data_IF_027213978545
#
_entry.id   IF_027213978545
#
_cell.length_a   1.000
_cell.length_b   1.000
_cell.length_c   1.000
_cell.angle_alpha   90.00
_cell.angle_beta   90.00
_cell.angle_gamma   90.00
#
_symmetry.space_group_name_H-M   'P 1'
#
loop_
_entity.id
_entity.type
_entity.pdbx_description
1 polymer ?
#
# COMPACT_ATOMS: atom_id res chain seq x y z
N UNK A 1 -48.42 -0.20 -59.02
CA UNK A 1 -47.56 -0.36 -57.42
C UNK A 1 -46.04 -0.93 -57.20
N UNK A 2 -45.54 -0.29 -56.45
CA UNK A 2 -44.23 -0.23 -56.30
C UNK A 2 -44.18 -0.07 -54.54
N UNK A 3 -43.46 -1.37 -54.01
CA UNK A 3 -43.74 -1.57 -52.45
C UNK A 3 -43.34 -0.93 -51.28
N UNK A 4 -43.13 -0.83 -50.45
CA UNK A 4 -43.17 0.02 -49.16
C UNK A 4 -42.02 -0.59 -48.09
N UNK A 5 -40.69 -0.97 -49.31
CA UNK A 5 -39.40 -1.36 -48.55
C UNK A 5 -38.29 -0.89 -48.34
N UNK A 6 -38.38 0.75 -48.27
CA UNK A 6 -36.97 1.40 -48.73
C UNK A 6 -36.83 2.38 -47.69
N UNK A 7 -38.26 2.38 -47.08
CA UNK A 7 -38.22 3.39 -45.63
C UNK A 7 -37.37 2.99 -44.51
N UNK A 8 -37.61 1.44 -43.89
CA UNK A 8 -37.43 0.94 -42.94
C UNK A 8 -35.82 0.48 -42.75
N UNK A 9 -34.93 1.00 -43.23
CA UNK A 9 -33.45 0.57 -43.27
C UNK A 9 -32.59 1.51 -42.42
N UNK A 10 -32.74 3.26 -42.31
CA UNK A 10 -32.56 3.87 -41.82
C UNK A 10 -32.53 4.38 -40.06
N UNK A 11 -33.91 3.96 -39.67
CA UNK A 11 -33.93 5.09 -38.57
C UNK A 11 -33.27 3.66 -36.97
N UNK A 12 -33.15 2.52 -37.86
CA UNK A 12 -32.83 1.71 -36.27
C UNK A 12 -31.11 1.33 -36.12
N UNK A 13 -30.39 2.39 -36.43
CA UNK A 13 -28.79 2.35 -36.58
C UNK A 13 -27.99 3.25 -35.97
N UNK A 14 -28.59 4.40 -35.53
CA UNK A 14 -28.26 5.63 -35.12
C UNK A 14 -28.40 5.50 -33.56
N UNK A 15 -29.83 4.21 -33.04
CA UNK A 15 -30.15 4.29 -31.42
C UNK A 15 -29.45 3.57 -30.55
N UNK A 16 -28.79 2.69 -31.24
CA UNK A 16 -27.88 1.48 -30.91
C UNK A 16 -26.19 1.70 -30.16
N UNK A 17 -25.86 2.81 -30.96
CA UNK A 17 -24.10 3.45 -30.66
C UNK A 17 -23.60 3.95 -30.03
N UNK A 18 -24.72 4.59 -28.88
CA UNK A 18 -24.45 5.70 -27.73
C UNK A 18 -24.27 5.01 -26.37
N UNK A 19 -25.05 3.36 -26.29
CA UNK A 19 -24.73 2.71 -24.78
C UNK A 19 -24.00 1.67 -24.87
N UNK A 20 -23.18 1.75 -25.79
CA UNK A 20 -21.80 0.61 -25.48
C UNK A 20 -20.31 1.24 -25.46
N UNK A 21 -20.59 2.55 -25.65
CA UNK A 21 -19.55 2.99 -25.31
C UNK A 21 -18.48 3.24 -23.62
N UNK A 22 -19.50 2.86 -22.85
CA UNK A 22 -19.25 3.40 -21.44
C UNK A 22 -18.49 2.24 -20.57
N UNK A 23 -18.04 0.94 -21.31
CA UNK A 23 -17.63 -0.15 -20.74
C UNK A 23 -16.02 -0.28 -21.04
N UNK A 24 -15.51 0.61 -21.86
CA UNK A 24 -13.88 0.65 -22.08
C UNK A 24 -13.02 1.67 -21.58
N UNK A 25 -13.49 2.26 -20.63
CA UNK A 25 -13.22 3.27 -19.43
C UNK A 25 -13.39 2.34 -18.04
N UNK A 26 -12.00 1.59 -18.15
CA UNK A 26 -11.83 0.88 -16.78
C UNK A 26 -11.38 2.01 -15.71
N UNK A 27 -12.34 2.30 -15.31
CA UNK A 27 -12.66 3.10 -13.75
C UNK A 27 -12.06 2.37 -12.59
N UNK A 28 -10.88 2.33 -12.61
CA UNK A 28 -10.08 1.41 -11.46
C UNK A 28 -10.72 2.61 -10.46
N UNK A 29 -11.96 2.18 -9.96
CA UNK A 29 -11.95 3.00 -8.77
C UNK A 29 -11.16 2.07 -7.51
N UNK A 30 -10.36 2.49 -7.47
CA UNK A 30 -8.99 2.19 -6.57
C UNK A 30 -9.74 2.84 -5.44
N UNK A 31 -10.07 2.11 -4.46
CA UNK A 31 -10.49 2.39 -3.41
C UNK A 31 -8.67 2.56 -2.51
N UNK A 32 -8.42 3.48 -2.68
CA UNK A 32 -6.89 3.17 -1.73
C UNK A 32 -7.24 3.43 -0.38
N UNK A 33 -7.59 1.94 0.16
CA UNK A 33 -7.92 1.43 1.20
C UNK A 33 -6.34 1.40 2.09
N UNK A 34 -6.31 2.09 2.81
CA UNK A 34 -5.47 2.02 4.26
C UNK A 34 -5.43 0.80 4.31
N UNK A 35 -3.85 0.07 4.37
CA UNK A 35 -3.53 -1.43 5.02
C UNK A 35 -3.90 -1.80 6.67
N UNK A 36 -4.17 -2.37 6.86
CA UNK A 36 -4.17 -2.72 8.39
C UNK A 36 -3.41 -3.62 9.04
N UNK A 37 -2.98 -4.24 8.25
CA UNK A 37 -1.96 -4.97 8.33
C UNK A 37 -0.79 -5.77 7.12
N UNK A 38 0.28 -6.25 7.46
CA UNK A 38 1.20 -7.07 6.59
C UNK A 38 1.30 -7.92 6.50
N UNK A 39 0.87 -9.15 5.45
CA UNK A 39 0.68 -10.38 5.61
C UNK A 39 1.93 -10.90 4.90
N UNK A 40 2.84 -11.45 5.69
CA UNK A 40 4.28 -12.20 5.31
C UNK A 40 3.66 -13.45 4.36
N UNK A 41 3.67 -13.74 2.92
CA UNK A 41 3.39 -14.72 2.34
C UNK A 41 4.80 -15.48 2.22
N UNK A 42 4.67 -16.58 2.31
CA UNK A 42 5.57 -18.45 2.16
C UNK A 42 5.94 -18.27 0.97
N UNK A 43 7.03 -18.43 0.78
CA UNK A 43 8.35 -18.48 0.14
C UNK A 43 9.57 -20.35 -0.21
N UNK A 44 8.98 -20.70 -0.95
CA UNK A 44 10.13 -21.83 -0.99
C UNK A 44 11.42 -21.59 -1.65
N UNK A 45 11.91 -22.26 -1.07
CA UNK A 45 13.63 -21.82 -1.91
C UNK A 45 14.45 -20.42 -1.06
N UNK A 46 13.88 -19.53 -0.43
CA UNK A 46 14.93 -18.73 0.49
C UNK A 46 13.79 -17.49 0.17
N UNK A 47 14.24 -16.54 1.24
CA UNK A 47 13.91 -15.13 0.70
C UNK A 47 14.36 -14.27 0.23
N UNK A 48 14.26 -13.21 -0.95
CA UNK A 48 15.36 -12.53 -1.76
C UNK A 48 15.85 -11.46 -0.84
N UNK A 49 16.56 -11.74 -0.28
CA UNK A 49 17.37 -10.39 1.06
C UNK A 49 18.15 -9.30 0.07
N UNK A 50 18.99 -10.24 -0.78
CA UNK A 50 19.96 -9.15 -1.77
C UNK A 50 19.69 -8.22 -2.58
N UNK A 51 18.49 -8.80 -2.81
CA UNK A 51 17.58 -8.37 -4.21
C UNK A 51 16.15 -7.49 -4.19
N UNK A 52 16.43 -6.57 -3.98
CA UNK A 52 15.17 -5.59 -3.37
C UNK A 52 13.89 -5.67 -5.29
N UNK A 53 14.40 -6.22 -6.61
CA UNK A 53 14.09 -5.79 -7.74
C UNK A 53 13.36 -7.34 -7.81
N UNK A 54 13.33 -8.06 -7.09
CA UNK A 54 13.44 -10.05 -7.23
C UNK A 54 11.95 -9.77 -7.70
N UNK A 55 12.21 -10.81 -8.64
CA UNK A 55 10.30 -10.85 -9.01
C UNK A 55 9.53 -11.74 -8.22
N UNK A 56 10.01 -12.48 -7.02
CA UNK A 56 9.57 -12.96 -5.92
C UNK A 56 8.73 -11.98 -5.43
N UNK A 57 9.21 -10.43 -5.15
CA UNK A 57 8.31 -9.62 -4.21
C UNK A 57 6.81 -9.66 -5.17
N UNK A 58 6.42 -9.85 -6.47
CA UNK A 58 5.50 -9.83 -6.52
C UNK A 58 4.33 -10.86 -6.29
N UNK A 59 4.87 -11.96 -5.53
CA UNK A 59 3.93 -12.85 -4.90
C UNK A 59 3.44 -12.44 -3.60
N UNK A 60 3.46 -11.49 -2.69
CA UNK A 60 3.15 -10.79 -1.75
C UNK A 60 2.38 -10.03 -1.87
N UNK A 61 0.95 -9.63 -1.15
CA UNK A 61 0.37 -8.40 -1.40
C UNK A 61 0.98 -7.24 -0.55
N UNK A 62 1.37 -6.01 -1.82
CA UNK A 62 1.70 -4.66 -1.03
C UNK A 62 0.61 -4.52 0.02
N UNK A 63 1.36 -3.92 1.20
CA UNK A 63 0.02 -3.02 2.14
C UNK A 63 0.81 -1.90 2.27
N UNK A 64 -0.23 -0.78 1.98
CA UNK A 64 0.22 0.76 1.65
C UNK A 64 -0.32 1.41 3.30
N UNK A 65 0.29 2.05 3.59
CA UNK A 65 0.15 3.15 4.92
C UNK A 65 -0.03 4.54 4.60
N UNK A 66 -0.71 5.10 5.13
CA UNK A 66 -0.30 6.59 4.92
C UNK A 66 0.42 7.20 6.08
N UNK A 67 1.23 7.94 5.45
CA UNK A 67 2.65 8.92 6.91
C UNK A 67 1.92 9.92 7.42
N UNK A 68 1.95 10.14 9.01
CA UNK A 68 1.22 11.42 9.32
C UNK A 68 3.24 12.00 10.37
N UNK A 69 2.91 13.09 10.43
CA UNK A 69 3.99 13.67 11.26
C UNK A 69 4.07 13.39 12.72
N UNK A 70 5.30 12.81 13.17
CA UNK A 70 5.83 13.20 14.80
C UNK A 70 5.43 14.25 15.40
N UNK A 71 4.09 13.87 16.24
CA UNK A 71 3.71 15.11 17.10
C UNK A 71 4.54 15.13 19.04
N UNK A 72 5.49 14.15 18.54
CA UNK A 72 6.12 13.99 20.32
C UNK A 72 6.81 15.70 20.63
N UNK A 73 7.78 16.27 19.94
CA UNK A 73 8.55 16.87 19.97
C UNK A 73 8.54 18.58 20.10
N UNK A 74 9.22 19.55 20.59
CA UNK A 74 8.61 20.79 20.50
C UNK A 74 8.83 21.92 19.05
N UNK A 75 9.64 20.97 18.52
CA UNK A 75 9.86 21.40 16.90
C UNK A 75 9.22 20.45 16.45
N UNK A 76 7.82 20.49 15.45
CA UNK A 76 7.08 19.49 15.06
C UNK A 76 6.88 20.13 13.61
N UNK A 77 7.20 18.31 13.24
CA UNK A 77 6.97 18.32 11.37
C UNK A 77 5.49 18.48 11.46
N UNK A 78 5.23 19.45 10.49
CA UNK A 78 3.96 19.76 10.11
C UNK A 78 3.28 18.98 9.00
N UNK A 79 4.40 18.65 8.01
CA UNK A 79 4.16 17.83 7.20
C UNK A 79 4.75 16.58 6.86
N UNK A 80 4.64 15.72 6.60
CA UNK A 80 5.38 14.39 5.77
C UNK A 80 6.17 14.67 4.30
N UNK A 81 7.33 14.40 4.73
CA UNK A 81 8.10 14.25 3.28
C UNK A 81 7.25 12.90 2.15
N UNK A 82 7.63 12.04 3.03
CA UNK A 82 7.32 10.49 2.13
C UNK A 82 5.79 10.40 2.64
N UNK A 83 4.85 10.22 1.30
CA UNK A 83 3.15 10.27 1.55
C UNK A 83 3.11 9.08 2.21
N UNK A 84 3.55 7.80 1.99
CA UNK A 84 3.00 6.33 1.62
C UNK A 84 4.27 5.69 1.89
N UNK A 85 4.29 4.78 2.58
CA UNK A 85 5.13 3.67 2.51
C UNK A 85 4.25 1.65 2.57
N UNK A 86 4.66 1.73 1.31
CA UNK A 86 4.54 0.24 0.77
C UNK A 86 5.30 -0.66 1.48
N UNK A 87 4.97 -1.91 1.81
CA UNK A 87 5.51 -2.70 2.66
C UNK A 87 4.77 -3.77 2.29
N UNK A 88 5.79 -5.19 1.61
CA UNK A 88 5.68 -6.44 1.47
C UNK A 88 6.40 -7.34 2.31
N UNK A 89 5.95 -8.52 2.56
CA UNK A 89 6.52 -9.37 3.48
C UNK A 89 6.61 -10.90 2.85
N UNK A 90 8.04 -11.38 2.63
CA UNK A 90 8.20 -12.80 2.19
C UNK A 90 8.25 -13.51 4.03
N UNK A 91 7.93 -15.18 3.50
CA UNK A 91 9.05 -15.76 4.66
C UNK A 91 9.08 -17.48 4.11
N UNK A 92 10.31 -17.67 4.83
CA UNK A 92 10.63 -19.33 4.30
C UNK A 92 10.39 -20.70 5.34
N UNK A 93 9.64 -19.63 6.52
CA UNK A 93 9.59 -20.68 7.83
C UNK A 93 10.66 -20.83 8.84
N UNK A 94 12.30 -19.90 8.01
CA UNK A 94 13.46 -19.49 9.27
C UNK A 94 13.83 -18.30 9.11
N UNK A 95 12.91 -17.46 7.76
CA UNK A 95 13.87 -16.22 8.09
C UNK A 95 12.38 -15.55 7.30
N UNK A 96 12.11 -13.87 7.66
CA UNK A 96 11.22 -13.29 7.34
C UNK A 96 11.78 -11.70 6.83
N UNK A 97 11.60 -11.66 5.71
CA UNK A 97 12.13 -10.24 4.97
C UNK A 97 11.29 -9.63 4.70
N UNK A 98 11.53 -7.95 5.02
CA UNK A 98 10.36 -7.38 4.44
C UNK A 98 10.55 -6.40 3.45
N UNK A 99 10.22 -6.20 2.55
CA UNK A 99 10.45 -4.98 1.71
C UNK A 99 9.86 -3.77 1.90
N UNK A 100 10.37 -2.47 2.09
CA UNK A 100 9.68 -1.32 2.20
C UNK A 100 9.90 -0.70 1.29
N UNK A 101 8.60 0.18 0.50
CA UNK A 101 9.08 1.30 -0.68
C UNK A 101 8.62 2.65 0.03
N UNK A 102 9.02 3.54 -0.86
CA UNK A 102 8.58 4.92 -0.61
C UNK A 102 9.45 5.68 -1.44
N UNK A 103 8.51 6.83 -1.76
CA UNK A 103 8.83 8.05 -2.64
C UNK A 103 9.40 9.02 -2.13
N UNK A 104 10.83 9.26 -1.92
CA UNK A 104 11.28 10.53 -1.25
C UNK A 104 11.29 11.29 -2.69
N UNK A 105 10.83 12.58 -2.40
CA UNK A 105 11.16 13.48 -2.97
C UNK A 105 12.07 14.51 -3.30
N UNK A 106 13.35 14.42 -1.82
CA UNK A 106 14.45 15.14 -2.09
C UNK A 106 15.74 14.41 -1.77
N UNK A 107 15.63 12.76 -2.49
CA UNK A 107 16.98 12.27 -2.63
C UNK A 107 17.51 12.34 -1.63
N UNK A 108 17.58 12.80 -0.08
CA UNK A 108 18.05 12.72 0.68
C UNK A 108 19.20 10.90 0.83
N UNK A 109 20.53 11.31 1.02
CA UNK A 109 21.36 10.28 1.48
C UNK A 109 21.21 9.56 2.51
N UNK A 110 20.62 10.35 3.91
CA UNK A 110 20.63 9.84 5.19
C UNK A 110 18.90 9.55 5.41
N UNK A 111 18.47 9.37 4.29
CA UNK A 111 17.14 8.94 3.95
C UNK A 111 17.22 7.25 4.88
N UNK A 112 16.32 6.63 5.70
CA UNK A 112 16.17 5.98 6.96
C UNK A 112 14.69 5.49 6.92
N UNK A 113 14.38 4.33 6.91
CA UNK A 113 13.22 3.49 7.62
C UNK A 113 13.39 2.57 8.47
N UNK A 114 12.50 2.35 9.69
CA UNK A 114 12.81 1.53 10.45
C UNK A 114 10.59 0.58 10.74
N UNK A 115 11.40 -0.67 11.12
CA UNK A 115 10.13 -1.16 11.66
C UNK A 115 10.01 -1.67 13.06
N UNK A 116 8.87 -1.31 13.90
CA UNK A 116 8.81 -1.57 15.12
C UNK A 116 7.51 -2.69 15.07
N UNK A 117 8.40 -3.77 16.39
CA UNK A 117 7.63 -5.19 16.58
C UNK A 117 7.19 -4.57 18.02
N UNK A 118 5.97 -4.94 18.42
CA UNK A 118 5.55 -4.71 19.95
C UNK A 118 6.02 -6.46 20.75
N UNK A 119 6.84 -6.40 21.72
CA UNK A 119 6.98 -7.31 22.41
C UNK A 119 6.57 -7.72 23.50
N UNK A 120 6.62 -9.45 23.92
CA UNK A 120 5.51 -9.43 24.87
C UNK A 120 3.91 -9.00 25.07
N UNK A 121 2.97 -9.19 26.10
CA UNK A 121 2.23 -9.01 25.81
C UNK A 121 1.33 -7.13 26.01
N UNK A 122 2.32 -6.52 26.46
CA UNK A 122 1.78 -5.01 26.81
C UNK A 122 1.91 -4.97 25.51
N UNK A 123 0.34 -3.65 24.94
CA UNK A 123 0.45 -2.97 23.67
C UNK A 123 1.84 -1.96 23.99
N UNK A 124 2.20 -1.46 22.37
CA UNK A 124 2.93 -0.31 22.37
C UNK A 124 2.52 0.61 22.14
N UNK A 125 2.11 1.77 22.36
CA UNK A 125 1.92 3.12 21.78
C UNK A 125 2.40 4.21 20.99
N UNK A 126 2.19 5.10 19.95
CA UNK A 126 2.49 5.91 19.26
C UNK A 126 3.89 6.90 19.76
N UNK A 127 4.28 6.81 21.14
CA UNK A 127 5.62 7.17 21.49
C UNK A 127 6.47 5.70 21.81
N UNK A 128 6.41 4.59 20.93
CA UNK A 128 7.01 3.62 21.49
C UNK A 128 6.92 2.90 22.35
N UNK A 129 8.07 2.41 23.39
CA UNK A 129 7.85 1.88 24.76
C UNK A 129 7.98 3.02 25.77
N UNK A 130 7.78 4.25 25.47
CA UNK A 130 8.37 4.81 26.60
C UNK A 130 7.50 5.98 27.33
N UNK A 131 7.59 5.90 28.73
CA UNK A 131 6.21 6.02 30.09
C UNK A 131 5.63 7.41 29.73
N UNK A 132 4.47 7.34 29.48
CA UNK A 132 2.92 8.53 28.94
C UNK A 132 2.25 8.45 30.34
N UNK A 133 2.04 9.94 30.60
CA UNK A 133 1.32 10.05 31.76
C UNK A 133 -0.08 8.93 32.12
N UNK A 134 -0.29 8.84 31.13
CA UNK A 134 -1.97 8.12 31.00
C UNK A 134 -2.34 6.83 30.44
N UNK A 135 -1.10 6.02 29.71
CA UNK A 135 -0.48 4.85 28.80
C UNK A 135 0.64 4.33 29.06
N UNK A 136 0.88 3.32 30.21
CA UNK A 136 1.91 2.30 30.23
C UNK A 136 2.49 1.37 28.33
N UNK A 137 3.13 2.28 28.26
CA UNK A 137 3.79 1.27 26.84
C UNK A 137 4.52 0.35 27.25
N UNK A 138 4.24 -0.83 26.20
CA UNK A 138 5.38 -2.24 26.29
C UNK A 138 6.26 -2.13 25.59
N UNK A 139 7.37 -3.32 25.93
CA UNK A 139 8.65 -2.98 25.37
C UNK A 139 8.58 -3.31 23.74
N UNK A 140 9.61 -2.45 23.18
CA UNK A 140 9.88 -2.59 21.58
C UNK A 140 10.78 -3.06 21.07
N UNK A 141 10.98 -3.84 20.06
CA UNK A 141 11.63 -3.93 19.39
C UNK A 141 12.25 -3.13 17.46
N UNK A 142 13.01 -2.77 17.30
CA UNK A 142 13.08 -1.59 15.96
C UNK A 142 14.10 -2.39 15.49
N UNK A 143 13.77 -2.62 14.06
CA UNK A 143 14.79 -2.73 12.94
C UNK A 143 14.53 -1.77 12.47
N UNK A 144 16.21 -0.57 12.07
CA UNK A 144 16.46 0.60 12.05
C UNK A 144 17.91 0.38 11.35
#
# INVERSE_FOLDING_TARGET
MKPANQIIGQVLRVGIGVLTAIMIGGVTIGSAQESVSVRATLMTGGVPVDDPSAAAWSSAPPATFPMSPQVHWQNRIQEVTVKDVIVRALHDGKQVAVLVEYADPTQDPDDAAALEFMVGDKKAHFAHGQPMLQVEGGPVNIWF
#
